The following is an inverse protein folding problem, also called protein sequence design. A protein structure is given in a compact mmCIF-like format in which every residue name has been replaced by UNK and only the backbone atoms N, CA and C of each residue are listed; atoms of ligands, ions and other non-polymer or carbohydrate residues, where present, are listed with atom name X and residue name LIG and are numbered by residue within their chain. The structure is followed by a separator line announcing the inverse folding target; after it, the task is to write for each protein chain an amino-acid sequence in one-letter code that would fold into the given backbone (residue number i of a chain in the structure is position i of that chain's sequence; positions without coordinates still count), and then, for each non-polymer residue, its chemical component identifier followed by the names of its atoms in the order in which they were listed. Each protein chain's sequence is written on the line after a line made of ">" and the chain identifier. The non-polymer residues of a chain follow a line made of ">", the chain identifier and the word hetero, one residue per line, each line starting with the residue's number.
data_IF_380450511018
#
_entry.id   IF_380450511018
#
_cell.length_a   1.000
_cell.length_b   1.000
_cell.length_c   1.000
_cell.angle_alpha   90.00
_cell.angle_beta   90.00
_cell.angle_gamma   90.00
#
_symmetry.space_group_name_H-M   'P 1'
#
loop_
_entity.id
_entity.type
_entity.pdbx_description
1 polymer ?
#
# COMPACT_ATOMS: atom_id res chain seq x y z
N UNK A 1 -13.78 3.36 4.38
CA UNK A 1 -12.51 2.47 3.92
C UNK A 1 -11.76 3.10 2.69
N UNK A 2 -10.39 3.37 2.93
CA UNK A 2 -10.31 4.59 1.91
C UNK A 2 -9.80 3.77 0.51
N UNK A 3 -10.06 4.68 -0.37
CA UNK A 3 -9.70 4.13 -1.95
C UNK A 3 -8.55 4.55 -2.58
N UNK A 4 -7.99 3.56 -2.94
CA UNK A 4 -6.22 3.72 -3.18
C UNK A 4 -6.29 3.14 -4.85
N UNK A 5 -6.05 3.71 -5.56
CA UNK A 5 -5.80 3.78 -7.35
C UNK A 5 -4.35 3.90 -7.71
N UNK A 6 -3.78 2.53 -8.37
CA UNK A 6 -1.98 3.03 -8.56
C UNK A 6 -2.90 3.33 -10.52
N UNK A 7 -2.06 4.36 -10.69
CA UNK A 7 -2.45 4.81 -12.69
C UNK A 7 -0.96 4.62 -12.77
N UNK A 8 -0.70 3.42 -13.96
CA UNK A 8 0.74 3.05 -14.76
C UNK A 8 0.55 3.74 -15.71
N UNK A 9 2.32 3.38 -16.55
CA UNK A 9 2.59 3.78 -17.52
C UNK A 9 2.09 3.34 -18.54
N UNK A 10 1.64 3.53 -19.81
CA UNK A 10 1.38 2.48 -20.84
C UNK A 10 2.29 1.73 -20.97
N UNK A 11 1.85 0.32 -20.49
CA UNK A 11 2.69 -1.08 -20.30
C UNK A 11 1.96 -2.13 -21.45
N UNK A 12 2.85 -3.27 -22.10
CA UNK A 12 2.15 -4.21 -22.89
C UNK A 12 1.51 -5.01 -22.42
N UNK A 13 1.02 -5.06 -21.18
CA UNK A 13 -0.09 -6.09 -20.12
C UNK A 13 -0.20 -5.05 -18.86
N UNK A 14 -1.57 -5.49 -18.22
CA UNK A 14 -1.53 -4.71 -17.23
C UNK A 14 -0.98 -4.42 -15.62
N UNK A 15 0.05 -5.51 -15.78
CA UNK A 15 1.27 -5.65 -14.47
C UNK A 15 2.22 -5.00 -15.06
N UNK A 16 2.70 -5.10 -16.50
CA UNK A 16 4.00 -4.60 -16.79
C UNK A 16 5.01 -6.43 -16.53
N UNK A 17 4.33 -7.51 -16.09
CA UNK A 17 5.29 -8.78 -16.13
C UNK A 17 5.76 -9.55 -17.33
N UNK A 18 5.32 -9.32 -18.74
CA UNK A 18 4.95 -9.92 -19.96
C UNK A 18 6.50 -9.44 -20.56
N UNK A 19 7.73 -10.30 -20.49
CA UNK A 19 8.47 -10.34 -20.87
C UNK A 19 9.90 -10.90 -20.30
N UNK A 20 10.92 -11.30 -21.11
CA UNK A 20 12.49 -12.11 -20.40
C UNK A 20 13.04 -10.88 -19.32
N UNK A 21 12.50 -9.72 -19.24
CA UNK A 21 13.50 -9.15 -18.20
C UNK A 21 11.92 -8.41 -17.26
N UNK A 22 11.63 -9.47 -16.36
CA UNK A 22 10.75 -8.73 -14.94
C UNK A 22 11.09 -8.12 -14.51
N UNK A 23 10.66 -6.71 -14.23
CA UNK A 23 11.37 -5.62 -13.61
C UNK A 23 10.69 -6.17 -12.18
N UNK A 24 11.85 -5.98 -10.73
CA UNK A 24 11.23 -6.33 -9.52
C UNK A 24 10.85 -5.62 -8.99
N UNK A 25 10.48 -4.43 -9.19
CA UNK A 25 9.08 -3.49 -8.52
C UNK A 25 8.16 -3.77 -9.13
N UNK A 26 7.90 -3.95 -10.40
CA UNK A 26 6.29 -4.34 -10.79
C UNK A 26 5.89 -5.91 -10.11
N UNK A 27 7.03 -6.89 -9.76
CA UNK A 27 6.21 -7.91 -9.00
C UNK A 27 6.27 -7.41 -7.62
N UNK A 28 6.82 -6.81 -7.15
CA UNK A 28 7.11 -6.73 -5.82
C UNK A 28 5.30 -5.71 -5.43
N UNK A 29 4.83 -5.07 -6.12
CA UNK A 29 3.93 -4.25 -6.27
C UNK A 29 2.88 -4.91 -6.31
N UNK A 30 3.01 -6.31 -7.74
CA UNK A 30 1.66 -6.77 -8.07
C UNK A 30 2.14 -8.20 -6.65
N UNK A 31 2.65 -8.38 -5.58
CA UNK A 31 3.21 -9.58 -4.83
C UNK A 31 2.20 -8.54 -3.70
N UNK A 32 2.36 -7.32 -3.37
CA UNK A 32 1.71 -6.39 -1.67
C UNK A 32 0.07 -6.08 -2.67
N UNK A 33 -0.23 -6.34 -4.14
CA UNK A 33 -1.78 -6.12 -4.29
C UNK A 33 -2.50 -7.09 -4.11
N UNK A 34 -1.90 -8.36 -4.58
CA UNK A 34 -2.55 -9.64 -4.25
C UNK A 34 -2.41 -10.10 -2.64
N UNK A 35 -1.18 -9.74 -1.86
CA UNK A 35 -1.67 -9.75 -0.58
C UNK A 35 -2.74 -8.54 0.28
N UNK A 36 -3.16 -7.95 -0.38
CA UNK A 36 -3.93 -6.61 0.12
C UNK A 36 -5.63 -7.79 -0.21
N UNK A 37 -5.74 -7.38 -1.41
CA UNK A 37 -7.09 -8.30 -2.02
C UNK A 37 -7.46 -9.58 -1.33
N UNK A 38 -6.23 -10.50 -0.85
CA UNK A 38 -6.58 -11.15 0.15
C UNK A 38 -6.96 -11.52 1.35
N UNK A 39 -6.76 -10.38 2.20
CA UNK A 39 -7.30 -9.79 3.55
C UNK A 39 -7.94 -8.73 3.09
N UNK A 40 -8.96 -8.83 2.35
CA UNK A 40 -10.29 -7.80 1.98
C UNK A 40 -10.07 -6.11 1.90
N UNK A 41 -8.71 -6.13 1.05
CA UNK A 41 -8.22 -4.73 1.01
C UNK A 41 -7.90 -4.53 -0.58
N UNK A 42 -8.89 -3.81 -1.61
CA UNK A 42 -8.89 -3.83 -2.64
C UNK A 42 -8.26 -2.49 -3.16
N UNK A 43 -7.45 -2.43 -4.02
CA UNK A 43 -6.47 -1.58 -4.28
C UNK A 43 -6.74 -1.65 -6.12
N UNK A 44 -6.98 -0.34 -7.08
CA UNK A 44 -7.63 -0.40 -8.56
C UNK A 44 -6.03 0.21 -8.73
N UNK A 45 -5.90 -1.09 -9.65
CA UNK A 45 -4.87 -0.58 -11.10
C UNK A 45 -5.11 -0.37 -12.28
N UNK A 46 -4.68 0.85 -13.07
CA UNK A 46 -5.10 1.21 -14.32
C UNK A 46 -3.90 1.34 -15.28
N UNK A 47 -3.52 0.66 -16.10
CA UNK A 47 -3.15 0.66 -17.30
C UNK A 47 -3.41 1.59 -18.46
N UNK A 48 -2.52 2.57 -18.86
CA UNK A 48 -2.71 4.25 -19.72
C UNK A 48 -3.38 3.13 -21.07
N UNK A 49 -2.27 2.05 -21.26
CA UNK A 49 -2.62 1.23 -22.60
C UNK A 49 -3.84 0.97 -22.86
N UNK A 50 -4.62 0.27 -21.69
CA UNK A 50 -5.42 -0.41 -21.37
C UNK A 50 -6.82 -0.48 -21.13
N UNK A 51 -6.91 0.92 -20.23
CA UNK A 51 -7.79 1.88 -19.51
C UNK A 51 -7.63 3.42 -19.69
N UNK A 52 -7.40 4.26 -21.10
CA UNK A 52 -6.78 5.16 -20.51
C UNK A 52 -8.48 6.31 -20.04
N UNK A 53 -9.86 6.07 -20.11
CA UNK A 53 -10.48 6.85 -19.71
C UNK A 53 -10.29 6.96 -18.32
N UNK A 54 -10.20 6.20 -17.48
CA UNK A 54 -9.36 5.77 -15.80
C UNK A 54 -9.24 7.65 -15.96
N UNK A 55 -7.92 7.74 -16.70
CA UNK A 55 -6.97 8.52 -16.21
C UNK A 55 -7.47 9.92 -17.25
N UNK A 56 -8.86 10.04 -17.23
CA UNK A 56 -9.40 11.20 -18.01
C UNK A 56 -10.28 11.51 -16.70
N UNK A 57 -11.10 10.37 -16.61
CA UNK A 57 -12.12 10.84 -15.12
C UNK A 57 -11.32 10.80 -14.03
N UNK A 58 -10.86 10.40 -13.83
CA UNK A 58 -9.74 11.26 -12.63
C UNK A 58 -9.50 12.63 -12.37
N UNK A 59 -9.77 13.74 -11.95
CA UNK A 59 -9.73 14.96 -11.95
C UNK A 59 -8.09 15.38 -11.86
N UNK A 60 -7.69 14.35 -10.66
CA UNK A 60 -6.27 14.73 -10.28
C UNK A 60 -5.11 13.86 -11.06
N UNK A 61 -5.47 12.77 -11.54
CA UNK A 61 -4.56 12.32 -12.54
C UNK A 61 -4.55 13.09 -14.10
N UNK A 62 -5.90 13.35 -14.25
CA UNK A 62 -5.66 14.03 -15.50
C UNK A 62 -5.42 15.59 -15.82
N UNK A 63 -5.64 16.41 -14.60
CA UNK A 63 -4.70 17.32 -14.40
C UNK A 63 -3.37 17.54 -14.34
N UNK A 64 -2.68 16.31 -13.88
CA UNK A 64 -1.08 15.66 -13.53
C UNK A 64 -0.54 15.74 -14.89
N UNK A 65 -1.26 14.61 -16.09
CA UNK A 65 -0.85 14.18 -17.06
C UNK A 65 -0.54 15.93 -17.99
N UNK A 66 -1.90 16.41 -17.88
CA UNK A 66 -1.47 17.82 -18.76
C UNK A 66 -0.62 18.60 -18.02
N UNK A 67 -0.22 18.47 -17.00
CA UNK A 67 0.60 19.58 -16.43
C UNK A 67 2.41 18.65 -16.47
N UNK A 68 2.21 17.67 -16.36
CA UNK A 68 3.73 17.38 -16.10
C UNK A 68 4.33 15.77 -17.29
N UNK A 69 2.98 15.60 -18.19
CA UNK A 69 2.97 14.04 -19.14
C UNK A 69 2.73 12.92 -18.38
N UNK A 70 3.13 12.21 -19.38
CA UNK A 70 2.91 10.64 -19.16
C UNK A 70 4.06 10.17 -18.53
N UNK A 71 5.37 11.17 -18.57
CA UNK A 71 6.15 10.55 -18.14
C UNK A 71 6.59 10.38 -16.44
N UNK A 72 5.52 11.56 -15.94
CA UNK A 72 5.54 11.36 -14.58
C UNK A 72 5.12 9.93 -13.79
N UNK A 73 4.44 8.76 -14.16
CA UNK A 73 3.47 7.95 -13.98
C UNK A 73 4.89 6.68 -13.45
N UNK A 74 4.30 6.02 -12.65
CA UNK A 74 2.98 5.52 -12.05
C UNK A 74 2.91 6.91 -10.88
N UNK A 75 1.60 6.82 -10.93
CA UNK A 75 1.02 7.99 -9.76
C UNK A 75 -0.22 7.18 -8.86
N UNK A 76 0.07 7.49 -7.54
CA UNK A 76 -0.98 6.65 -6.72
C UNK A 76 -1.62 7.56 -5.75
N UNK A 77 -3.02 7.55 -5.82
CA UNK A 77 -4.20 8.57 -5.66
C UNK A 77 -4.70 7.59 -4.20
N UNK A 78 -4.82 8.72 -3.32
CA UNK A 78 -5.95 8.41 -2.15
C UNK A 78 -6.99 9.13 -2.30
N UNK A 79 -8.08 8.57 -2.05
CA UNK A 79 -9.46 8.97 -2.11
C UNK A 79 -10.12 10.52 -2.66
N UNK A 80 -9.25 9.92 -4.52
CA UNK A 80 -8.65 11.23 -5.49
C UNK A 80 -7.67 12.10 -5.13
N UNK A 81 -7.44 12.25 -4.54
CA UNK A 81 -5.81 13.05 -4.36
C UNK A 81 -4.50 12.16 -4.30
N UNK A 82 -3.54 12.93 -5.30
CA UNK A 82 -2.06 12.03 -5.30
C UNK A 82 -1.34 12.23 -4.25
N UNK A 83 -0.89 11.22 -3.74
CA UNK A 83 -0.10 11.00 -2.79
C UNK A 83 1.52 10.75 -2.88
N UNK A 84 1.59 10.35 -3.76
CA UNK A 84 2.91 9.97 -4.79
C UNK A 84 2.94 9.92 -5.89
N UNK A 85 3.90 10.15 -6.96
CA UNK A 85 4.50 10.21 -8.27
C UNK A 85 5.58 9.79 -9.08
N UNK A 86 5.60 9.32 -10.07
CA UNK A 86 6.91 8.79 -10.68
C UNK A 86 7.67 7.51 -9.62
N UNK A 87 6.95 7.07 -8.65
CA UNK A 87 7.24 5.72 -8.07
C UNK A 87 6.20 5.21 -7.43
N UNK A 88 6.02 3.39 -6.88
CA UNK A 88 5.34 2.89 -6.33
C UNK A 88 5.56 3.10 -4.82
N UNK A 89 4.68 3.11 -4.67
CA UNK A 89 4.44 2.53 -2.84
C UNK A 89 5.65 1.93 -2.65
N UNK A 90 6.48 2.13 -1.01
CA UNK A 90 6.89 1.34 -0.54
C UNK A 90 5.84 0.38 0.14
N UNK A 91 5.80 -0.57 1.21
CA UNK A 91 5.57 -1.26 2.00
C UNK A 91 4.86 -0.63 3.60
N UNK A 92 5.75 0.29 4.13
CA UNK A 92 5.73 1.02 4.90
C UNK A 92 4.71 2.26 4.34
N UNK A 93 4.52 2.63 3.07
CA UNK A 93 3.73 3.71 2.64
C UNK A 93 2.51 2.95 2.82
N UNK A 94 2.26 1.79 1.86
CA UNK A 94 0.95 0.85 1.73
C UNK A 94 0.30 0.59 2.58
N UNK A 95 1.49 0.31 4.07
CA UNK A 95 0.83 0.31 5.38
C UNK A 95 -0.31 1.68 6.08
N UNK A 96 0.92 2.46 5.79
CA UNK A 96 0.23 3.50 6.55
C UNK A 96 -0.97 4.19 5.80
N UNK A 97 -0.82 4.40 4.74
CA UNK A 97 -1.72 4.93 3.86
C UNK A 97 -3.26 4.19 3.93
N UNK A 98 -3.06 2.92 3.50
CA UNK A 98 -4.37 2.10 4.11
C UNK A 98 -4.93 1.60 5.42
N UNK A 99 -3.95 2.29 6.46
CA UNK A 99 -4.20 1.73 7.92
C UNK A 99 -4.33 -0.02 8.10
N UNK A 100 -3.28 -0.52 7.62
CA UNK A 100 -3.45 -2.55 7.40
C UNK A 100 -1.79 -2.55 8.40
N UNK A 101 -1.67 -3.68 8.92
CA UNK A 101 -0.71 -4.00 9.94
C UNK A 101 0.60 -4.00 8.69
N UNK A 102 2.41 -3.41 8.86
CA UNK A 102 3.03 -3.81 8.12
C UNK A 102 3.95 -5.49 8.02
N UNK A 103 2.68 -6.36 9.01
CA UNK A 103 2.92 -7.15 9.34
C UNK A 103 2.26 -8.42 8.02
N UNK A 104 1.56 -7.69 7.14
CA UNK A 104 0.81 -8.22 5.85
C UNK A 104 2.20 -8.63 4.73
N UNK A 105 2.93 -7.16 5.18
CA UNK A 105 4.17 -7.37 3.72
C UNK A 105 5.25 -8.35 4.17
N UNK A 106 5.24 -8.87 4.66
CA UNK A 106 6.51 -9.86 5.59
C UNK A 106 7.52 -8.83 6.55
N UNK A 107 7.12 -8.04 6.68
CA UNK A 107 7.72 -6.43 7.62
C UNK A 107 7.91 -7.97 9.19
N UNK A 108 9.31 -8.04 9.64
CA UNK A 108 8.90 -8.20 10.77
C UNK A 108 8.80 -7.13 11.82
N UNK A 109 7.95 -7.96 12.60
CA UNK A 109 7.27 -7.02 13.52
C UNK A 109 8.12 -6.18 14.32
N UNK A 110 8.51 -4.54 13.90
CA UNK A 110 8.94 -3.77 15.04
C UNK A 110 8.80 -4.31 16.44
N UNK A 111 9.23 -4.92 17.39
CA UNK A 111 9.02 -4.76 18.62
C UNK A 111 8.56 -3.46 19.26
N UNK A 112 6.87 -3.63 19.32
CA UNK A 112 6.42 -2.36 20.47
C UNK A 112 6.64 -3.21 21.37
N UNK A 113 7.57 -1.97 22.54
CA UNK A 113 8.09 -2.19 23.57
C UNK A 113 6.64 -1.86 23.97
N UNK A 114 5.96 -3.34 24.27
CA UNK A 114 4.74 -3.28 25.24
C UNK A 114 6.20 -3.60 26.94
N UNK A 115 5.89 -2.19 27.19
CA UNK A 115 6.46 -2.47 28.78
C UNK A 115 5.31 -3.43 29.65
N UNK A 116 5.54 -4.58 30.20
CA UNK A 116 5.16 -5.05 31.16
C UNK A 116 4.50 -4.12 32.39
N UNK A 117 3.08 -3.65 31.98
CA UNK A 117 2.38 -3.21 33.21
C UNK A 117 2.51 -4.69 34.26
N UNK A 118 3.47 -4.55 35.57
CA UNK A 118 3.25 -5.69 36.36
C UNK A 118 1.35 -5.46 36.78
N UNK A 119 1.13 -6.78 35.98
CA UNK A 119 0.17 -6.92 37.31
C UNK A 119 -0.16 -8.03 38.33
N UNK A 120 0.55 -7.42 39.35
CA UNK A 120 1.41 -8.29 40.66
C UNK A 120 1.32 -7.56 41.85
N UNK A 121 0.02 -7.48 42.92
CA UNK A 121 0.15 -7.02 43.98
C UNK A 121 -1.70 -7.48 44.38
N UNK A 122 -1.90 -8.57 44.80
CA UNK A 122 -2.95 -9.18 45.18
C UNK A 122 -2.19 -9.65 46.77
N UNK A 123 -2.25 -8.65 47.66
CA UNK A 123 -1.93 -8.75 48.91
C UNK A 123 -3.03 -9.46 49.70
N UNK A 124 -2.59 -10.64 49.82
CA UNK A 124 -3.20 -11.79 50.86
C UNK A 124 -2.32 -11.19 52.19
N UNK A 125 -3.01 -10.69 53.25
CA UNK A 125 -2.74 -10.64 54.26
C UNK A 125 -3.56 -10.98 55.25
N UNK A 126 -3.25 -12.04 56.36
CA UNK A 126 -3.96 -12.24 57.55
C UNK A 126 -3.92 -13.87 57.85
N UNK A 127 -2.73 -14.65 57.89
CA UNK A 127 -2.94 -16.24 58.53
C UNK A 127 -1.46 -16.78 58.91
N UNK A 128 -1.04 -16.05 60.20
CA UNK A 128 0.19 -16.82 60.88
C UNK A 128 1.03 -17.55 60.09
N UNK A 129 2.29 -17.63 59.76
CA UNK A 129 3.50 -18.84 59.57
C UNK A 129 4.54 -17.82 60.57
N UNK A 130 4.73 -18.32 61.93
CA UNK A 130 6.09 -17.86 62.68
C UNK A 130 6.91 -16.63 63.52
#
# INVERSE_FOLDING_TARGET
>A
MKKMQIFEPAMCCPTGLCGVGVDPELLRVSTVLNTLKKNGVTVERFNLSSAPQQFMSNRAVNHFINTKGVDGLPVTVLDGEIVIAGRYPTNEEFADLLGVPETLFGGKPKTVKVTPRRSGGCGCSGGKCC
#
